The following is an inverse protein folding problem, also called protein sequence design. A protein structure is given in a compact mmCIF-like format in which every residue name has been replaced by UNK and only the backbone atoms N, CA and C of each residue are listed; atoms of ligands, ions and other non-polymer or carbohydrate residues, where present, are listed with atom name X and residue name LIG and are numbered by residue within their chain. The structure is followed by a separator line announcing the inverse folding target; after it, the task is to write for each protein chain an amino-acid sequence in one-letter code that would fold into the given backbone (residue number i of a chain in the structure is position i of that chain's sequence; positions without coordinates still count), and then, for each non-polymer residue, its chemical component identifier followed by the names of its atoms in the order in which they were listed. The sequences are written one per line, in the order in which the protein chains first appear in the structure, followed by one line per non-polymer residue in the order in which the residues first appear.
data_IF_972778536674
#
_entry.id   IF_972778536674
#
_cell.length_a   1.000
_cell.length_b   1.000
_cell.length_c   1.000
_cell.angle_alpha   90.00
_cell.angle_beta   90.00
_cell.angle_gamma   90.00
#
_symmetry.space_group_name_H-M   'P 1'
#
loop_
_entity.id
_entity.type
_entity.pdbx_description
1 polymer ?
#
# COMPACT_ATOMS: atom_id res chain seq x y z
N UNK A 1 -14.56 33.05 -1.98
CA UNK A 1 -14.85 31.59 -1.45
C UNK A 1 -13.25 31.18 -0.87
N UNK A 2 -13.73 30.43 0.15
CA UNK A 2 -12.39 30.25 0.60
C UNK A 2 -11.72 29.19 0.01
N UNK A 3 -10.48 29.43 -0.33
CA UNK A 3 -9.44 28.41 -1.33
C UNK A 3 -9.22 27.04 -0.65
N UNK A 4 -9.48 26.01 -1.13
CA UNK A 4 -9.62 24.64 -0.93
C UNK A 4 -8.16 24.21 -0.70
N UNK A 5 -7.39 24.82 0.24
CA UNK A 5 -5.86 24.34 0.63
C UNK A 5 -5.68 22.95 0.98
N UNK A 6 -4.85 22.05 0.61
CA UNK A 6 -3.99 20.75 1.28
C UNK A 6 -3.93 21.25 2.82
N UNK A 7 -4.76 20.61 3.58
CA UNK A 7 -4.17 20.10 4.98
C UNK A 7 -3.19 19.18 4.59
N UNK A 8 -2.61 18.83 5.76
CA UNK A 8 -1.14 18.36 6.22
C UNK A 8 -1.09 17.96 7.74
N UNK A 9 -1.47 16.48 8.27
CA UNK A 9 -0.87 16.20 9.72
C UNK A 9 0.41 15.39 9.44
N UNK A 10 1.42 15.57 10.07
CA UNK A 10 2.23 14.07 10.18
C UNK A 10 3.01 14.10 11.63
N UNK A 11 3.51 13.03 11.86
CA UNK A 11 3.75 12.50 13.31
C UNK A 11 5.08 11.41 12.90
N UNK A 12 5.80 11.54 14.14
CA UNK A 12 7.22 10.62 13.90
C UNK A 12 7.04 9.49 14.59
N UNK A 13 7.26 8.77 13.85
CA UNK A 13 7.40 7.36 14.89
C UNK A 13 8.44 6.06 14.87
N UNK A 14 8.55 5.63 15.62
CA UNK A 14 9.81 5.06 15.82
C UNK A 14 9.66 3.33 15.96
N UNK A 15 8.56 3.32 14.91
CA UNK A 15 8.15 2.20 14.70
C UNK A 15 7.10 2.08 13.18
N UNK A 16 6.99 0.56 12.81
CA UNK A 16 6.25 0.32 11.62
C UNK A 16 4.45 0.17 12.06
N UNK A 17 3.63 0.30 11.34
CA UNK A 17 2.30 0.25 11.79
C UNK A 17 1.84 -1.17 12.66
N UNK A 18 1.12 -1.03 13.06
CA UNK A 18 1.29 -1.84 14.84
C UNK A 18 0.71 -3.34 14.15
N UNK A 19 -0.32 -3.06 13.20
CA UNK A 19 -1.29 -4.47 12.76
C UNK A 19 -0.23 -5.06 11.78
N UNK A 20 1.13 -4.90 11.23
CA UNK A 20 2.10 -5.56 10.79
C UNK A 20 3.33 -5.77 11.23
N UNK A 21 3.54 -4.95 12.33
CA UNK A 21 4.51 -5.14 13.22
C UNK A 21 5.74 -6.03 12.95
N UNK A 22 5.37 -7.34 13.22
CA UNK A 22 5.91 -8.27 13.22
C UNK A 22 6.61 -8.88 11.45
N UNK A 23 5.87 -8.90 10.65
CA UNK A 23 6.34 -8.87 9.68
C UNK A 23 6.89 -7.82 8.73
N UNK A 24 6.86 -6.59 9.44
CA UNK A 24 7.69 -5.25 8.93
C UNK A 24 9.17 -5.65 9.82
N UNK A 25 9.00 -6.26 10.91
CA UNK A 25 11.05 -6.39 11.67
C UNK A 25 11.48 -7.62 11.04
N UNK A 26 11.11 -8.15 10.10
CA UNK A 26 11.03 -9.53 10.29
C UNK A 26 11.78 -9.16 8.68
N UNK A 27 11.76 -7.86 7.67
CA UNK A 27 12.26 -6.93 7.05
C UNK A 27 13.53 -6.34 7.32
N UNK A 28 13.75 -6.56 8.16
CA UNK A 28 14.66 -5.62 8.89
C UNK A 28 14.19 -3.92 8.94
N UNK A 29 13.01 -4.03 8.92
CA UNK A 29 12.38 -2.36 9.02
C UNK A 29 11.68 -2.55 11.00
N UNK A 30 13.03 -2.23 11.47
CA UNK A 30 12.78 -2.64 13.10
C UNK A 30 12.55 -1.08 13.82
N UNK A 31 12.30 -0.95 14.99
CA UNK A 31 12.30 0.62 15.84
C UNK A 31 13.44 1.05 15.24
N UNK A 32 14.77 0.72 15.25
CA UNK A 32 15.87 1.65 14.91
C UNK A 32 15.88 2.83 13.84
N UNK A 33 14.92 2.33 13.26
CA UNK A 33 14.29 3.19 11.96
C UNK A 33 13.31 4.75 12.64
N UNK A 34 13.90 5.56 12.08
CA UNK A 34 12.30 6.44 12.08
C UNK A 34 11.31 6.25 10.59
N UNK A 35 10.49 6.47 10.97
CA UNK A 35 8.75 6.97 10.22
C UNK A 35 8.43 8.14 10.50
N UNK A 36 8.02 8.13 9.45
CA UNK A 36 7.07 9.36 9.16
C UNK A 36 5.73 8.90 9.00
N UNK A 37 4.44 8.79 9.81
CA UNK A 37 2.88 8.86 10.07
C UNK A 37 2.48 9.87 9.19
N UNK A 38 1.75 10.28 8.15
CA UNK A 38 1.33 11.80 7.40
C UNK A 38 -0.53 11.31 6.96
N UNK A 39 -1.20 12.52 7.10
CA UNK A 39 -2.18 12.66 6.88
C UNK A 39 -2.31 13.85 6.21
N UNK A 40 -2.52 13.48 4.90
CA UNK A 40 -3.13 14.48 4.11
C UNK A 40 -4.43 14.50 4.00
N UNK A 41 -5.05 15.60 3.71
CA UNK A 41 -6.62 15.63 2.93
C UNK A 41 -6.65 17.27 2.76
N UNK A 42 -7.81 16.76 1.79
CA UNK A 42 -8.28 18.09 0.37
C UNK A 42 -10.14 18.21 0.71
N UNK A 43 -10.54 19.59 1.29
CA UNK A 43 -12.40 19.45 0.74
C UNK A 43 -12.31 19.92 -0.72
N UNK A 44 -13.41 19.01 -1.21
CA UNK A 44 -13.82 19.24 -2.36
C UNK A 44 -15.06 19.32 -2.53
N UNK A 45 -15.57 19.33 -3.92
CA UNK A 45 -17.33 18.90 -4.06
C UNK A 45 -17.95 17.91 -5.43
N UNK A 46 -18.60 17.08 -4.52
CA UNK A 46 -18.57 15.72 -5.36
C UNK A 46 -20.33 16.03 -5.89
N UNK A 47 -20.90 15.66 -7.15
CA UNK A 47 -22.49 15.72 -7.01
C UNK A 47 -23.10 16.96 -6.14
N UNK A 48 -22.11 17.97 -5.69
CA UNK A 48 -23.30 18.94 -5.05
C UNK A 48 -23.15 18.88 -3.31
N UNK A 49 -22.11 18.17 -3.08
CA UNK A 49 -21.84 17.28 -1.71
C UNK A 49 -21.14 17.73 -1.34
N UNK A 50 -20.50 18.02 -0.27
CA UNK A 50 -19.48 18.53 0.73
C UNK A 50 -18.70 16.74 0.65
N UNK A 51 -17.36 16.65 0.48
CA UNK A 51 -16.72 15.55 0.83
C UNK A 51 -15.00 16.02 1.37
N UNK A 52 -14.78 15.26 1.51
CA UNK A 52 -13.23 15.04 1.71
C UNK A 52 -12.12 14.11 1.17
N UNK A 53 -11.52 14.17 0.56
CA UNK A 53 -10.14 13.27 0.12
C UNK A 53 -9.25 12.95 1.17
N UNK A 54 -9.39 12.06 1.73
CA UNK A 54 -8.06 12.08 2.89
C UNK A 54 -6.98 11.07 2.18
N UNK A 55 -5.89 10.92 2.67
CA UNK A 55 -5.08 9.47 2.55
C UNK A 55 -3.92 9.86 3.82
N UNK A 56 -3.83 8.50 4.37
CA UNK A 56 -3.10 8.40 5.41
C UNK A 56 -1.83 7.22 5.06
N UNK A 57 -0.66 7.43 4.85
CA UNK A 57 0.68 6.99 4.73
C UNK A 57 1.43 6.96 5.85
N UNK A 58 1.89 6.08 5.87
CA UNK A 58 3.30 5.89 7.44
C UNK A 58 4.61 5.65 5.97
N UNK A 59 5.71 6.60 5.71
CA UNK A 59 7.32 6.37 5.24
C UNK A 59 7.74 5.76 6.22
N UNK A 60 9.23 5.23 5.77
CA UNK A 60 10.46 5.29 6.06
C UNK A 60 11.39 4.44 5.21
N UNK A 61 12.93 4.54 5.43
CA UNK A 61 13.75 3.75 4.99
C UNK A 61 13.31 2.85 4.04
N UNK A 62 13.05 3.13 2.78
CA UNK A 62 12.89 2.01 1.78
C UNK A 62 11.51 1.48 1.69
N UNK A 63 10.43 1.83 2.30
CA UNK A 63 9.30 1.53 2.89
C UNK A 63 8.16 2.61 2.70
N UNK A 64 7.09 2.03 1.87
CA UNK A 64 6.08 2.75 2.17
C UNK A 64 4.76 2.09 2.64
N UNK A 65 4.25 2.34 3.69
CA UNK A 65 2.93 1.80 4.15
C UNK A 65 1.37 2.44 3.56
N UNK A 66 0.75 2.02 2.90
CA UNK A 66 -0.67 2.61 2.52
C UNK A 66 -1.48 1.85 3.80
N UNK A 67 -2.09 3.00 4.55
CA UNK A 67 -2.99 2.38 5.64
C UNK A 67 -4.45 2.91 5.07
N UNK A 68 -4.77 4.17 4.87
CA UNK A 68 -6.01 4.79 4.21
C UNK A 68 -5.83 5.50 3.20
N UNK A 69 -6.98 5.47 2.72
CA UNK A 69 -7.30 6.94 1.49
C UNK A 69 -9.12 6.39 1.08
N UNK A 70 -9.86 8.03 0.98
CA UNK A 70 -10.67 8.28 0.44
C UNK A 70 -10.26 9.42 -1.12
N UNK A 71 -10.77 8.91 -1.96
CA UNK A 71 -10.66 9.82 -2.85
C UNK A 71 -11.43 9.51 -4.21
N UNK A 72 -12.65 9.98 -4.33
CA UNK A 72 -13.42 10.03 -4.99
C UNK A 72 -13.28 10.55 -6.49
N UNK A 73 -13.01 12.10 -6.67
CA UNK A 73 -11.93 12.70 -7.90
C UNK A 73 -11.45 13.65 -7.48
N UNK A 74 -10.23 12.71 -6.80
CA UNK A 74 -8.90 13.88 -6.45
C UNK A 74 -7.47 12.88 -6.94
N UNK A 75 -6.20 13.79 -6.60
CA UNK A 75 -5.06 13.40 -6.69
C UNK A 75 -5.27 12.01 -6.83
N UNK A 76 -4.63 10.89 -7.51
CA UNK A 76 -3.97 9.59 -7.29
C UNK A 76 -3.06 9.04 -6.31
N UNK A 77 -3.93 8.17 -5.56
CA UNK A 77 -2.55 7.60 -4.35
C UNK A 77 -0.92 7.39 -4.71
N UNK A 78 -0.79 6.73 -6.13
CA UNK A 78 0.55 6.95 -6.20
C UNK A 78 0.98 8.25 -6.28
N UNK A 79 0.65 9.18 -6.80
CA UNK A 79 1.31 10.28 -7.22
C UNK A 79 1.42 11.44 -5.70
N UNK A 80 0.21 10.83 -4.89
CA UNK A 80 0.49 11.16 -3.11
C UNK A 80 1.90 10.64 -2.39
N UNK A 81 1.45 8.89 -2.39
CA UNK A 81 2.49 8.16 -2.30
C UNK A 81 4.28 8.44 -2.62
N UNK A 82 4.14 9.06 -4.09
CA UNK A 82 5.34 8.63 -4.21
C UNK A 82 6.14 10.51 -3.88
N UNK A 83 5.52 11.62 -3.72
CA UNK A 83 5.69 12.93 -3.22
C UNK A 83 5.97 12.73 -1.83
N UNK A 84 5.23 12.23 -0.84
CA UNK A 84 5.32 11.77 0.55
C UNK A 84 6.63 10.98 0.79
N UNK A 85 6.97 10.09 0.16
CA UNK A 85 8.11 8.94 -0.37
C UNK A 85 9.59 10.38 -0.79
N UNK A 86 9.40 11.02 -1.15
CA UNK A 86 10.23 11.70 -1.79
C UNK A 86 10.39 12.88 -1.22
N UNK A 87 10.31 13.50 -0.20
CA UNK A 87 9.96 14.57 0.60
C UNK A 87 11.10 14.16 1.74
N UNK A 88 11.56 12.66 2.24
CA UNK A 88 12.44 12.35 3.32
C UNK A 88 12.91 11.50 2.39
N UNK A 89 12.94 10.63 1.58
CA UNK A 89 13.92 9.67 0.90
C UNK A 89 13.84 9.55 -0.57
N UNK A 90 15.28 9.22 -1.31
CA UNK A 90 15.52 8.69 -1.94
C UNK A 90 14.95 7.64 -2.59
N UNK A 91 14.31 8.18 -3.86
CA UNK A 91 13.19 6.74 -4.51
C UNK A 91 14.05 5.89 -5.04
N UNK A 92 14.97 5.61 -5.42
CA UNK A 92 16.12 4.46 -5.38
C UNK A 92 15.87 4.21 -4.46
N UNK A 93 15.73 4.32 -3.14
CA UNK A 93 15.97 3.28 -2.24
C UNK A 93 14.28 2.40 -2.03
N UNK A 94 13.31 2.69 -2.41
CA UNK A 94 12.04 1.91 -1.94
C UNK A 94 12.03 0.58 -2.41
N UNK A 95 11.93 0.01 -1.80
CA UNK A 95 12.40 -1.53 -1.87
C UNK A 95 10.67 -2.18 -1.47
N UNK A 96 9.92 -1.71 -0.98
CA UNK A 96 8.95 -2.60 -0.22
C UNK A 96 7.31 -1.58 -0.18
N UNK A 97 6.19 -1.91 -0.88
CA UNK A 97 5.16 -1.27 -0.54
C UNK A 97 4.24 -2.29 0.00
N UNK A 98 3.73 -1.79 1.68
CA UNK A 98 2.37 -2.53 2.14
C UNK A 98 1.38 -1.96 1.84
N UNK A 99 0.09 -2.45 1.54
CA UNK A 99 -1.43 -1.97 2.04
C UNK A 99 -1.89 -2.83 3.29
N UNK A 100 -1.78 -1.88 3.73
CA UNK A 100 -2.48 -2.40 5.50
C UNK A 100 -3.70 -2.39 5.75
N UNK A 101 -4.53 -3.80 6.36
CA UNK A 101 -5.64 -3.69 6.80
C UNK A 101 -6.37 -3.21 5.66
N UNK A 102 -6.82 -4.25 4.36
CA UNK A 102 -7.35 -3.54 3.70
C UNK A 102 -8.91 -3.79 3.47
N UNK A 103 -9.53 -2.61 3.20
CA UNK A 103 -11.32 -2.91 3.15
C UNK A 103 -11.98 -2.74 1.87
N UNK A 104 -11.03 -2.90 0.68
CA UNK A 104 -11.84 -2.91 -0.22
C UNK A 104 -12.61 -4.08 -0.48
N UNK A 105 -13.57 -3.57 -1.19
CA UNK A 105 -14.52 -5.07 -1.40
C UNK A 105 -14.28 -5.70 -2.75
N UNK A 106 -13.64 -4.88 -3.41
CA UNK A 106 -12.92 -5.92 -4.88
C UNK A 106 -12.04 -6.87 -4.43
N UNK A 107 -10.77 -5.89 -4.02
CA UNK A 107 -9.81 -6.57 -3.16
C UNK A 107 -9.64 -7.51 -2.73
N UNK A 108 -10.89 -7.15 -1.18
CA UNK A 108 -11.09 -8.07 -0.74
C UNK A 108 -11.82 -9.47 -1.12
N UNK A 109 -13.20 -9.31 -1.96
CA UNK A 109 -13.37 -10.52 -2.48
C UNK A 109 -12.93 -11.35 -3.20
N UNK A 110 -11.72 -10.46 -4.51
CA UNK A 110 -11.07 -11.66 -5.00
C UNK A 110 -10.10 -12.53 -4.30
N UNK A 111 -9.06 -11.61 -3.50
CA UNK A 111 -8.19 -12.03 -2.48
C UNK A 111 -8.87 -13.46 -1.83
N UNK A 112 -10.08 -13.72 -0.89
CA UNK A 112 -10.64 -14.46 0.13
C UNK A 112 -11.82 -15.43 -0.83
N UNK A 113 -12.39 -15.11 -2.30
CA UNK A 113 -13.19 -15.51 -3.01
C UNK A 113 -12.73 -16.60 -4.36
N UNK A 114 -11.58 -16.01 -4.56
CA UNK A 114 -11.09 -15.89 -5.91
C UNK A 114 -9.97 -16.36 -5.76
N UNK A 115 -8.89 -16.38 -5.04
CA UNK A 115 -7.61 -15.96 -4.85
C UNK A 115 -7.12 -17.22 -4.04
N UNK A 116 -7.67 -17.18 -2.72
CA UNK A 116 -7.72 -18.38 -1.55
C UNK A 116 -8.69 -19.23 -1.56
N UNK A 117 -9.40 -20.43 -2.55
CA UNK A 117 -10.21 -21.35 -2.53
C UNK A 117 -9.46 -22.79 -2.65
N UNK A 118 -10.16 -23.57 -2.32
CA UNK A 118 -9.83 -24.90 -2.58
C UNK A 118 -9.20 -25.46 -3.56
N UNK A 119 -9.87 -25.29 -4.53
CA UNK A 119 -8.93 -25.53 -6.08
C UNK A 119 -7.90 -25.27 -6.51
N UNK A 120 -7.20 -23.69 -5.68
CA UNK A 120 -5.81 -23.75 -5.52
C UNK A 120 -5.14 -24.19 -4.43
N UNK A 121 -5.71 -25.19 -3.69
CA UNK A 121 -5.30 -25.87 -2.92
C UNK A 121 -4.85 -24.79 -1.37
N UNK A 122 -5.77 -23.61 -1.34
CA UNK A 122 -5.95 -22.55 -0.24
C UNK A 122 -6.87 -22.19 0.41
N UNK A 123 -7.22 -21.69 1.36
CA UNK A 123 -8.25 -21.69 2.39
C UNK A 123 -8.24 -19.86 3.33
N UNK A 124 -9.09 -19.43 3.18
CA UNK A 124 -9.30 -18.40 4.21
C UNK A 124 -9.97 -18.63 5.61
N UNK A 125 -9.55 -17.85 6.45
CA UNK A 125 -8.16 -17.25 6.57
C UNK A 125 -6.62 -18.38 6.18
N UNK A 126 -5.80 -17.65 6.00
CA UNK A 126 -4.80 -18.25 5.71
C UNK A 126 -3.36 -18.56 7.04
N UNK A 127 -2.99 -19.03 7.90
CA UNK A 127 -2.28 -18.85 8.97
C UNK A 127 -0.76 -18.48 8.17
N UNK A 128 -0.47 -18.17 7.09
CA UNK A 128 0.77 -18.29 6.56
C UNK A 128 0.63 -16.70 5.54
N UNK A 129 2.14 -16.22 5.42
CA UNK A 129 2.63 -15.69 4.40
C UNK A 129 2.45 -16.78 3.20
N UNK A 130 1.82 -15.85 2.56
CA UNK A 130 2.03 -16.29 0.93
C UNK A 130 2.34 -15.76 -0.19
N UNK A 131 3.93 -15.92 -0.79
CA UNK A 131 4.65 -15.31 -1.71
C UNK A 131 4.17 -15.73 -3.28
N UNK A 132 3.43 -14.84 -3.86
CA UNK A 132 3.37 -14.62 -5.36
C UNK A 132 4.50 -14.39 -5.86
N UNK A 133 5.34 -15.29 -6.65
CA UNK A 133 6.50 -14.50 -7.30
C UNK A 133 6.03 -14.12 -9.09
N UNK A 134 6.68 -13.45 -9.89
CA UNK A 134 6.58 -13.04 -11.20
C UNK A 134 6.35 -14.28 -11.91
N UNK A 135 5.53 -14.06 -13.32
CA UNK A 135 5.29 -15.89 -13.77
C UNK A 135 4.22 -15.97 -12.93
N UNK A 136 3.73 -16.38 -12.32
CA UNK A 136 2.14 -17.08 -11.99
C UNK A 136 0.83 -16.53 -12.22
N UNK A 137 -0.12 -17.23 -12.38
CA UNK A 137 -1.63 -16.87 -12.56
C UNK A 137 -2.02 -15.97 -11.91
N UNK A 138 -1.79 -16.47 -10.02
CA UNK A 138 -1.95 -15.72 -9.30
C UNK A 138 -1.73 -13.97 -8.83
N UNK A 139 -0.10 -14.25 -9.45
CA UNK A 139 0.60 -12.76 -8.94
C UNK A 139 -0.15 -11.96 -10.17
N UNK A 140 -0.14 -12.11 -11.64
CA UNK A 140 -1.14 -11.60 -12.79
C UNK A 140 -2.54 -10.85 -11.91
N UNK A 141 -3.35 -11.84 -11.63
CA UNK A 141 -4.43 -11.68 -10.99
C UNK A 141 -4.64 -10.62 -10.17
N UNK A 142 -3.03 -11.02 -9.14
CA UNK A 142 -2.78 -9.53 -7.84
C UNK A 142 -2.94 -8.34 -8.29
N UNK A 143 -1.86 -8.30 -9.05
CA UNK A 143 -1.71 -7.04 -10.24
C UNK A 143 -2.66 -6.17 -10.88
N UNK A 144 -3.96 -7.05 -10.92
CA UNK A 144 -5.23 -6.55 -11.73
C UNK A 144 -6.45 -5.77 -10.38
N UNK A 145 -5.92 -5.75 -9.69
CA UNK A 145 -6.94 -5.51 -8.68
C UNK A 145 -6.49 -3.95 -8.58
N UNK A 146 -7.63 -3.50 -8.13
CA UNK A 146 -7.23 -1.84 -7.87
C UNK A 146 -6.43 -1.25 -6.61
N UNK A 147 -6.70 -1.72 -6.01
CA UNK A 147 -5.18 -1.26 -4.84
C UNK A 147 -3.46 -1.95 -5.56
N UNK A 148 -3.40 -3.05 -6.02
CA UNK A 148 -2.28 -3.59 -6.87
C UNK A 148 -2.13 -2.42 -8.19
N UNK A 149 -2.84 -2.44 -8.70
CA UNK A 149 -3.00 -1.21 -9.36
C UNK A 149 -2.11 0.05 -9.39
N UNK A 150 -2.65 0.69 -8.12
CA UNK A 150 -1.98 2.03 -7.20
C UNK A 150 -0.44 1.87 -7.04
N UNK A 151 0.30 0.36 -6.59
CA UNK A 151 1.57 0.29 -6.50
C UNK A 151 2.00 0.21 -8.46
N UNK A 152 1.57 -0.56 -9.12
CA UNK A 152 2.12 -0.25 -10.10
C UNK A 152 2.20 1.33 -10.91
N UNK A 153 0.90 2.02 -10.97
CA UNK A 153 1.19 3.02 -11.13
C UNK A 153 2.32 4.09 -10.38
N UNK A 154 2.22 3.43 -8.81
CA UNK A 154 3.62 4.70 -8.41
C UNK A 154 4.99 3.96 -8.81
N UNK A 155 5.15 2.68 -8.86
CA UNK A 155 6.76 2.23 -9.53
C UNK A 155 6.55 2.73 -11.56
N UNK A 156 5.83 2.88 -11.87
CA UNK A 156 5.85 2.97 -13.45
C UNK A 156 6.31 4.63 -13.11
N UNK A 157 5.34 5.55 -12.63
CA UNK A 157 5.74 6.77 -12.10
C UNK A 157 6.97 7.12 -11.41
N UNK A 158 7.49 6.66 -10.82
CA UNK A 158 8.26 6.43 -9.63
C UNK A 158 9.81 6.76 -10.13
N UNK A 159 10.20 5.77 -11.28
CA UNK A 159 11.53 4.83 -12.18
C UNK A 159 11.47 5.64 -13.14
N UNK A 160 12.76 5.16 -13.57
CA UNK A 160 13.20 5.54 -14.97
C UNK A 160 11.95 3.95 -15.65
N UNK A 161 11.84 3.90 -17.04
CA UNK A 161 10.89 3.12 -17.28
C UNK A 161 12.25 2.08 -17.59
N UNK A 162 11.57 0.80 -17.10
CA UNK A 162 12.78 -0.49 -17.08
C UNK A 162 13.60 -0.71 -16.26
N UNK A 163 13.69 0.33 -14.80
CA UNK A 163 14.46 0.62 -14.01
C UNK A 163 14.29 -0.40 -12.58
N UNK A 164 12.87 -0.55 -12.62
CA UNK A 164 12.41 -1.46 -11.38
C UNK A 164 11.09 -1.86 -11.82
N UNK A 165 10.41 -3.27 -10.65
CA UNK A 165 9.74 -4.06 -11.55
C UNK A 165 9.15 -4.29 -9.91
N UNK A 166 7.99 -5.01 -9.63
CA UNK A 166 7.19 -5.56 -8.33
C UNK A 166 7.86 -7.18 -8.69
N UNK A 167 8.45 -7.39 -8.11
CA UNK A 167 9.18 -8.66 -8.47
C UNK A 167 8.13 -9.94 -7.46
N UNK A 168 7.77 -9.37 -6.70
CA UNK A 168 6.96 -10.56 -5.50
C UNK A 168 5.28 -9.51 -4.73
N UNK A 169 4.77 -9.91 -4.69
CA UNK A 169 3.17 -9.85 -4.16
C UNK A 169 3.44 -10.77 -3.02
N UNK A 170 2.85 -10.32 -1.76
CA UNK A 170 2.91 -11.39 -0.35
C UNK A 170 1.31 -10.71 0.23
N UNK A 171 0.57 -12.07 0.70
CA UNK A 171 -0.51 -11.67 0.95
C UNK A 171 -0.58 -12.62 2.25
N UNK A 172 -1.60 -11.57 3.05
CA UNK A 172 -1.53 -12.59 4.63
C UNK A 172 -3.00 -12.01 5.55
N UNK A 173 -3.66 -12.69 6.32
CA UNK A 173 -4.71 -12.61 7.20
C UNK A 173 -3.87 -11.52 8.29
N UNK A 174 -3.88 -10.26 8.76
CA UNK A 174 -3.73 -10.12 9.78
C UNK A 174 -4.17 -10.69 11.29
N UNK A 175 -3.13 -10.66 12.08
CA UNK A 175 -3.19 -11.65 13.15
C UNK A 175 -4.26 -11.35 14.19
N UNK A 176 -4.18 -10.37 14.33
CA UNK A 176 -5.09 -9.50 15.89
C UNK A 176 -6.72 -9.58 14.93
N UNK A 177 -6.86 -9.09 13.65
CA UNK A 177 -7.82 -8.81 13.49
C UNK A 177 -7.75 -9.51 11.28
N UNK A 178 -8.76 -10.40 10.41
CA UNK A 178 -8.40 -11.30 9.85
C UNK A 178 -8.50 -10.00 8.56
N UNK A 179 -8.19 -8.98 8.57
CA UNK A 179 -8.23 -7.88 7.48
C UNK A 179 -7.08 -8.56 6.64
N UNK A 180 -6.90 -8.47 5.23
CA UNK A 180 -5.94 -8.63 4.04
C UNK A 180 -5.35 -7.71 4.16
N UNK A 181 -4.07 -8.01 4.44
CA UNK A 181 -2.82 -7.46 3.98
C UNK A 181 -2.14 -7.50 3.21
N UNK A 182 -1.47 -7.05 2.31
CA UNK A 182 -0.70 -7.14 0.99
C UNK A 182 0.59 -6.28 0.92
N UNK A 183 1.98 -6.92 0.46
CA UNK A 183 3.46 -6.17 0.47
C UNK A 183 3.91 -6.58 -1.08
N UNK A 184 4.49 -5.43 -1.54
CA UNK A 184 4.88 -5.17 -2.99
C UNK A 184 6.60 -5.44 -2.71
N UNK A 185 6.91 -5.92 -3.24
CA UNK A 185 8.26 -5.98 -3.14
C UNK A 185 9.02 -5.50 -4.42
N UNK A 186 10.07 -4.47 -4.35
CA UNK A 186 10.73 -3.88 -5.77
C UNK A 186 11.71 -4.01 -5.98
N UNK A 187 12.41 -4.24 -6.89
CA UNK A 187 13.45 -4.97 -7.57
C UNK A 187 14.02 -3.55 -8.51
N UNK A 188 15.54 -3.77 -8.90
CA UNK A 188 16.11 -3.54 -10.17
C UNK A 188 15.75 -4.65 -10.68
N UNK A 189 15.52 -4.35 -12.16
CA UNK A 189 15.50 -5.46 -13.02
C UNK A 189 16.91 -5.12 -14.16
#
# INVERSE_FOLDING_TARGET
MPESGWGIRHEKRHFPPDQIYEEAVELGLSREKLYRKIVLWKSGILRGQYCVHDYMLQTGPGVIFAMDSFRPDSAYWAQIAQAVYKDEHPIEDLKYVFQCSIINPETMLFVQKSLYVADNGLGWPDDRLRVWEEGCAEYQALLGTRLAKGVVHLVLGAFPRGTRRIARIVTWGGRYIPYIQMRFDIEKV
#
